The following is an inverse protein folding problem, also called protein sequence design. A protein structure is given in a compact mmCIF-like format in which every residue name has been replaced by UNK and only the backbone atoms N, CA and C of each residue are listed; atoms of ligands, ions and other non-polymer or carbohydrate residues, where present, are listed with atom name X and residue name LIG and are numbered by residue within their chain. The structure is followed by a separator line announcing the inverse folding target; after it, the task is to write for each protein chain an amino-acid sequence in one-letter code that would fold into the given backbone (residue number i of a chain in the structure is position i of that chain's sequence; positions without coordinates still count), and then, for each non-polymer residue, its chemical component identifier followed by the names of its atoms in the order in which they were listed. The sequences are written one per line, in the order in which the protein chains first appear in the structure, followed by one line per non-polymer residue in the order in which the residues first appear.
data_IF_218506866509
#
_entry.id   IF_218506866509
#
_cell.length_a   1.000
_cell.length_b   1.000
_cell.length_c   1.000
_cell.angle_alpha   90.00
_cell.angle_beta   90.00
_cell.angle_gamma   90.00
#
_symmetry.space_group_name_H-M   'P 1'
#
loop_
_entity.id
_entity.type
_entity.pdbx_description
1 polymer ?
#
# COMPACT_ATOMS: atom_id res chain seq x y z
N UNK A 1 -11.47 -5.33 -13.91
CA UNK A 1 -12.57 -5.10 -12.37
C UNK A 1 -12.38 -4.16 -11.41
N UNK A 2 -12.59 -4.85 -10.44
CA UNK A 2 -11.82 -4.00 -9.35
C UNK A 2 -10.41 -4.15 -8.69
N UNK A 3 -9.75 -5.81 -9.03
CA UNK A 3 -8.95 -5.96 -8.95
C UNK A 3 -8.83 -6.88 -10.46
N UNK A 4 -7.38 -6.68 -10.89
CA UNK A 4 -7.17 -7.49 -12.14
C UNK A 4 -6.41 -8.27 -11.96
N UNK A 5 -5.94 -9.58 -12.37
CA UNK A 5 -5.15 -10.76 -12.20
C UNK A 5 -4.63 -11.28 -13.93
N UNK A 6 -3.24 -10.81 -13.32
CA UNK A 6 -1.75 -11.42 -14.28
C UNK A 6 -1.22 -12.29 -13.76
N UNK A 7 -1.28 -13.52 -15.08
CA UNK A 7 -0.67 -15.00 -14.19
C UNK A 7 0.45 -14.77 -15.04
N UNK A 8 1.72 -15.16 -14.16
CA UNK A 8 2.99 -15.50 -15.16
C UNK A 8 3.64 -16.99 -14.75
N UNK A 9 3.26 -18.08 -15.45
CA UNK A 9 4.32 -19.27 -15.05
C UNK A 9 3.22 -20.06 -13.86
N UNK A 10 3.71 -19.55 -12.72
CA UNK A 10 3.47 -20.65 -11.17
C UNK A 10 3.02 -19.12 -10.74
N UNK A 11 3.20 -17.61 -10.98
CA UNK A 11 2.74 -16.36 -10.46
C UNK A 11 1.76 -15.94 -10.75
N UNK A 12 1.06 -15.46 -9.63
CA UNK A 12 -0.73 -14.34 -9.69
C UNK A 12 0.08 -13.29 -9.20
N UNK A 13 -0.19 -12.04 -10.02
CA UNK A 13 -0.36 -10.39 -9.67
C UNK A 13 -1.32 -9.93 -9.66
N UNK A 14 -1.71 -9.60 -8.33
CA UNK A 14 -3.23 -8.65 -8.49
C UNK A 14 -2.76 -7.06 -8.29
N UNK A 15 -3.22 -6.45 -9.38
CA UNK A 15 -3.54 -5.20 -9.60
C UNK A 15 -4.84 -4.59 -9.14
N UNK A 16 -4.54 -3.48 -8.42
CA UNK A 16 -6.17 -2.74 -8.31
C UNK A 16 -6.01 -1.77 -8.99
N UNK A 17 -7.20 -1.63 -9.84
CA UNK A 17 -7.69 -0.82 -11.00
C UNK A 17 -7.79 0.41 -10.02
N UNK A 18 -7.02 1.51 -10.07
CA UNK A 18 -6.97 2.99 -9.43
C UNK A 18 -6.33 3.42 -11.03
N UNK A 19 -5.91 3.35 -11.91
CA UNK A 19 -5.85 4.76 -13.20
C UNK A 19 -6.74 4.60 -13.67
N UNK A 20 -7.83 3.88 -13.80
CA UNK A 20 -9.26 3.91 -14.66
C UNK A 20 -10.32 3.21 -13.91
N UNK A 21 -10.22 3.62 -12.78
CA UNK A 21 -11.92 3.01 -12.10
C UNK A 21 -13.37 3.38 -12.73
N UNK A 22 -13.71 2.30 -12.87
CA UNK A 22 -15.53 2.72 -12.99
C UNK A 22 -15.79 3.38 -12.01
N UNK A 23 -16.96 4.29 -12.17
CA UNK A 23 -17.43 4.66 -11.19
C UNK A 23 -17.96 3.89 -9.99
N UNK A 24 -18.57 2.73 -9.93
CA UNK A 24 -18.72 2.01 -8.89
C UNK A 24 -17.60 1.95 -8.05
N UNK A 25 -16.29 1.36 -8.95
CA UNK A 25 -15.32 0.91 -8.49
C UNK A 25 -14.97 2.09 -7.54
N UNK A 26 -14.67 3.25 -7.91
CA UNK A 26 -14.11 4.53 -6.76
C UNK A 26 -15.55 4.50 -6.09
N UNK A 27 -16.07 4.64 -6.01
CA UNK A 27 -17.63 4.91 -4.88
C UNK A 27 -16.96 3.69 -3.47
N UNK A 28 -16.38 2.34 -4.50
CA UNK A 28 -16.51 1.13 -3.56
C UNK A 28 -15.18 1.33 -2.66
N UNK A 29 -13.98 2.02 -3.10
CA UNK A 29 -12.77 2.21 -3.20
C UNK A 29 -13.04 3.23 -1.72
N UNK A 30 -13.61 4.60 -2.16
CA UNK A 30 -14.19 5.55 -1.19
C UNK A 30 -15.07 5.40 0.34
N UNK A 31 -15.69 4.07 0.28
CA UNK A 31 -16.60 3.92 1.00
C UNK A 31 -15.55 3.09 1.82
N UNK A 32 -14.74 2.05 1.37
CA UNK A 32 -13.58 1.49 2.12
C UNK A 32 -12.78 2.25 2.68
N UNK A 33 -12.45 3.43 2.08
CA UNK A 33 -11.51 4.08 2.89
C UNK A 33 -12.27 4.76 3.91
N UNK A 34 -13.13 5.49 4.20
CA UNK A 34 -13.95 6.49 4.87
C UNK A 34 -14.87 5.65 6.34
N UNK A 35 -15.07 4.38 5.81
CA UNK A 35 -15.96 3.62 6.51
C UNK A 35 -14.43 3.09 8.24
N UNK A 36 -13.32 3.13 7.51
CA UNK A 36 -12.24 2.99 7.92
C UNK A 36 -11.37 4.01 8.63
N UNK A 37 -11.39 5.07 8.34
CA UNK A 37 -10.68 6.07 8.42
C UNK A 37 -10.44 6.70 10.28
N UNK A 38 -11.21 6.17 10.80
CA UNK A 38 -11.26 6.46 12.58
C UNK A 38 -10.85 5.19 13.16
N UNK A 39 -10.51 3.97 12.64
CA UNK A 39 -9.65 2.55 13.09
C UNK A 39 -8.46 3.20 13.68
N UNK A 40 -8.20 2.89 15.02
CA UNK A 40 -7.12 3.60 15.59
C UNK A 40 -5.52 2.99 15.39
N UNK A 41 -5.82 1.91 14.14
CA UNK A 41 -5.00 1.44 13.44
C UNK A 41 -4.54 2.43 12.45
N UNK A 42 -5.66 2.40 11.85
CA UNK A 42 -5.26 3.33 10.20
C UNK A 42 -4.74 4.87 10.66
N UNK A 43 -5.38 5.22 11.72
CA UNK A 43 -4.58 6.63 12.05
C UNK A 43 -2.74 6.41 13.01
N UNK A 44 -2.88 5.54 13.30
CA UNK A 44 -1.59 4.70 13.87
C UNK A 44 -0.66 4.92 12.77
N UNK A 45 -1.43 4.12 11.51
CA UNK A 45 -0.43 3.78 9.92
C UNK A 45 -0.17 5.12 9.74
N UNK A 46 -1.28 6.20 9.62
CA UNK A 46 -1.06 7.34 8.87
C UNK A 46 -0.13 8.32 9.85
N UNK A 47 0.13 8.12 10.96
CA UNK A 47 1.09 9.17 11.63
C UNK A 47 2.37 8.95 11.02
N UNK A 48 2.45 7.16 11.33
CA UNK A 48 3.79 6.94 10.72
C UNK A 48 4.39 6.74 9.42
N UNK A 49 3.43 6.87 8.73
CA UNK A 49 3.78 7.01 6.74
C UNK A 49 4.09 8.91 6.94
N UNK A 50 3.31 9.76 7.95
CA UNK A 50 4.10 10.91 7.83
C UNK A 50 5.26 11.36 8.24
N UNK A 51 5.60 10.50 9.32
CA UNK A 51 7.29 10.54 9.41
C UNK A 51 8.09 10.03 8.44
N UNK A 52 7.59 8.66 8.33
CA UNK A 52 8.31 8.26 7.06
C UNK A 52 8.80 9.07 5.87
N UNK A 53 7.77 9.95 5.39
CA UNK A 53 7.53 10.46 4.01
C UNK A 53 8.46 11.88 4.55
N UNK A 54 8.68 11.83 5.70
CA UNK A 54 9.77 13.34 5.84
C UNK A 54 11.37 13.21 6.41
N UNK A 55 11.51 11.64 5.81
CA UNK A 55 12.82 11.00 6.50
C UNK A 55 13.97 11.34 5.18
N UNK A 56 14.60 11.63 5.08
CA UNK A 56 15.45 11.49 4.31
C UNK A 56 15.71 10.18 3.32
N UNK A 57 16.12 9.65 2.66
CA UNK A 57 16.20 8.62 1.83
C UNK A 57 17.40 7.36 2.18
N UNK A 58 18.50 8.49 1.99
CA UNK A 58 20.00 8.21 3.09
C UNK A 58 19.70 7.40 4.27
N UNK A 59 19.10 8.08 5.20
CA UNK A 59 18.24 7.38 6.78
C UNK A 59 17.55 6.62 6.87
N UNK A 60 16.02 5.90 5.70
CA UNK A 60 15.65 5.37 5.39
C UNK A 60 16.60 4.12 4.86
N UNK A 61 17.36 3.62 3.95
CA UNK A 61 18.07 3.31 3.15
C UNK A 61 19.50 2.26 4.11
N UNK A 62 19.86 2.93 5.22
CA UNK A 62 20.79 3.22 5.82
C UNK A 62 20.89 1.64 6.79
N UNK A 63 19.72 0.87 6.93
CA UNK A 63 19.13 -0.53 8.23
C UNK A 63 19.05 -1.45 7.34
N UNK A 64 19.52 -1.70 6.63
CA UNK A 64 19.02 -3.59 6.27
C UNK A 64 20.49 -3.99 6.58
N UNK A 65 20.96 -4.02 8.03
CA UNK A 65 22.00 -5.33 7.20
C UNK A 65 21.72 -6.54 6.78
N UNK A 66 22.12 -6.86 6.08
CA UNK A 66 22.25 -8.27 5.18
C UNK A 66 22.62 -9.45 6.67
N UNK A 67 22.26 -10.31 6.05
CA UNK A 67 22.53 -11.49 7.18
C UNK A 67 24.02 -11.96 7.25
N UNK A 68 24.81 -11.68 8.05
CA UNK A 68 26.27 -11.78 8.28
C UNK A 68 26.33 -13.10 7.98
N UNK A 69 26.66 -14.06 7.15
CA UNK A 69 27.38 -15.12 6.57
C UNK A 69 28.73 -15.51 7.10
N UNK A 70 28.91 -15.91 8.53
CA UNK A 70 29.78 -16.88 8.80
C UNK A 70 29.87 -18.38 8.31
#
# INVERSE_FOLDING_TARGET
GLVDLRKEGRWSYYHINYESPSELILQAINWTITSNRSSPLIMKDNKRLQEILKMKLDELCQSIPGPTTH
#
